data_IF_151703843167
#
_entry.id   IF_151703843167
#
_cell.length_a   1.000
_cell.length_b   1.000
_cell.length_c   1.000
_cell.angle_alpha   90.00
_cell.angle_beta   90.00
_cell.angle_gamma   90.00
#
_symmetry.space_group_name_H-M   'P 1'
#
loop_
_entity.id
_entity.type
_entity.pdbx_description
1 polymer ?
#
# COMPACT_ATOMS: atom_id res chain seq x y z
N UNK A 1 -1.08 -2.57 -0.07
CA UNK A 1 -1.59 -2.43 -1.09
C UNK A 1 -1.02 -4.14 -1.44
N UNK A 2 -1.35 -5.21 -1.16
CA UNK A 2 -1.34 -6.64 -1.46
C UNK A 2 -1.71 -7.27 -2.93
N UNK A 3 -0.86 -7.73 -3.91
CA UNK A 3 -1.14 -7.95 -5.66
C UNK A 3 -0.91 -9.64 -5.35
N UNK A 4 -2.06 -10.67 -5.52
CA UNK A 4 -1.64 -11.97 -5.38
C UNK A 4 -1.05 -12.21 -6.51
N UNK A 5 -0.79 -12.26 -8.11
CA UNK A 5 -0.29 -12.94 -8.66
C UNK A 5 -1.24 -13.58 -9.70
N UNK A 6 -2.28 -13.44 -9.66
CA UNK A 6 -3.81 -13.75 -10.39
C UNK A 6 -4.80 -12.86 -10.82
N UNK A 7 -4.11 -11.84 -10.70
CA UNK A 7 -4.99 -10.58 -10.92
C UNK A 7 -6.14 -9.90 -10.24
N UNK A 8 -5.73 -10.31 -8.65
CA UNK A 8 -6.81 -9.63 -7.66
C UNK A 8 -5.91 -8.86 -6.95
N UNK A 9 -6.52 -7.62 -5.67
CA UNK A 9 -5.52 -6.49 -5.20
C UNK A 9 -6.26 -6.16 -4.00
N UNK A 10 -5.56 -6.61 -2.82
CA UNK A 10 -6.18 -5.94 -1.50
C UNK A 10 -5.40 -4.72 -0.95
N UNK A 11 -6.28 -4.08 -1.18
CA UNK A 11 -6.43 -2.57 -0.57
C UNK A 11 -6.67 -2.48 1.05
N UNK A 12 -5.58 -2.08 1.65
CA UNK A 12 -5.90 -1.92 3.01
C UNK A 12 -5.63 -0.72 3.82
N UNK A 13 -6.62 0.38 4.79
CA UNK A 13 -6.61 1.85 4.74
C UNK A 13 -7.43 1.84 6.20
N UNK A 14 -6.11 2.75 6.82
CA UNK A 14 -6.95 2.94 8.26
C UNK A 14 -7.71 3.87 7.66
N UNK A 15 -8.27 4.75 7.07
CA UNK A 15 -9.53 5.60 7.03
C UNK A 15 -10.30 4.91 5.50
N UNK A 16 -11.59 5.36 5.32
CA UNK A 16 -12.14 4.91 4.53
C UNK A 16 -11.88 5.36 2.81
N UNK A 17 -11.94 4.43 1.98
CA UNK A 17 -11.84 4.60 0.77
C UNK A 17 -12.51 6.01 0.21
N UNK A 18 -12.11 7.41 -0.55
CA UNK A 18 -12.90 8.73 -0.51
C UNK A 18 -13.53 8.43 -2.04
N UNK A 19 -15.21 8.20 -2.65
CA UNK A 19 -15.51 8.20 -3.63
C UNK A 19 -15.10 9.24 -4.99
N UNK A 20 -14.63 8.30 -5.61
CA UNK A 20 -14.11 9.14 -6.85
C UNK A 20 -12.65 9.57 -6.71
N UNK A 21 -11.59 8.62 -5.47
CA UNK A 21 -10.31 8.74 -5.37
C UNK A 21 -9.66 8.20 -6.19
N UNK A 22 -8.18 8.36 -6.91
CA UNK A 22 -7.39 7.94 -7.42
C UNK A 22 -6.77 6.40 -6.81
N UNK A 23 -6.55 5.67 -6.69
CA UNK A 23 -5.61 5.02 -6.33
C UNK A 23 -4.40 4.35 -7.10
N UNK A 24 -3.39 5.00 -6.83
CA UNK A 24 -1.96 4.56 -7.19
C UNK A 24 -0.74 3.90 -6.72
N UNK A 25 -0.60 3.03 -7.13
CA UNK A 25 0.16 1.55 -6.58
C UNK A 25 1.67 1.50 -7.35
N UNK A 26 2.44 0.89 -6.03
CA UNK A 26 3.70 0.24 -6.79
C UNK A 26 2.78 -1.13 -7.36
N UNK A 27 3.98 -1.62 -8.24
CA UNK A 27 3.92 -3.00 -9.13
C UNK A 27 5.42 -3.43 -8.83
N UNK A 28 5.37 -4.68 -9.28
CA UNK A 28 7.01 -5.37 -9.23
C UNK A 28 6.99 -5.20 -11.14
N UNK A 29 7.85 -4.42 -11.07
CA UNK A 29 8.80 -3.89 -12.95
C UNK A 29 9.82 -4.90 -12.79
N UNK A 30 10.30 -4.85 -14.49
CA UNK A 30 11.35 -5.58 -14.78
C UNK A 30 12.42 -5.41 -13.63
N UNK A 31 13.24 -6.71 -13.60
CA UNK A 31 14.00 -7.44 -12.40
C UNK A 31 13.43 -7.38 -11.09
N UNK A 32 12.28 -7.44 -11.03
CA UNK A 32 11.59 -7.27 -9.60
C UNK A 32 11.53 -6.33 -8.65
N UNK A 33 12.04 -5.06 -9.07
CA UNK A 33 12.20 -3.88 -8.34
C UNK A 33 10.87 -3.44 -8.59
N UNK A 34 10.54 -2.38 -7.25
CA UNK A 34 9.21 -1.74 -7.37
C UNK A 34 9.26 -0.78 -8.45
N UNK A 35 8.39 -0.63 -9.09
CA UNK A 35 8.09 0.44 -10.20
C UNK A 35 6.76 1.01 -10.17
N UNK A 36 6.90 2.12 -10.26
CA UNK A 36 5.37 3.15 -10.29
C UNK A 36 5.50 4.04 -11.75
N UNK A 37 3.45 3.92 -11.58
CA UNK A 37 2.70 3.35 -11.29
C UNK A 37 1.53 3.18 -12.07
N UNK A 38 0.62 1.83 -11.32
CA UNK A 38 -0.12 1.36 -12.11
C UNK A 38 -1.43 2.26 -11.19
N UNK A 39 -2.82 2.12 -12.27
CA UNK A 39 -4.22 3.53 -11.58
C UNK A 39 -5.22 2.27 -11.42
N UNK A 40 -5.78 2.66 -10.65
CA UNK A 40 -7.23 2.42 -10.91
C UNK A 40 -7.93 3.69 -9.55
N UNK A 41 -9.21 3.69 -9.73
CA UNK A 41 -10.57 4.42 -9.11
C UNK A 41 -10.94 3.52 -8.07
N UNK A 42 -10.96 4.05 -7.18
CA UNK A 42 -12.08 3.82 -6.14
C UNK A 42 -13.57 3.10 -6.65
N UNK A 43 -14.26 3.38 -7.60
CA UNK A 43 -14.88 2.51 -8.27
C UNK A 43 -14.72 1.14 -8.65
N UNK A 44 -13.20 0.33 -8.59
CA UNK A 44 -12.74 -0.70 -9.05
C UNK A 44 -12.67 -1.70 -7.68
N UNK A 45 -12.81 -0.94 -6.60
CA UNK A 45 -12.66 -1.64 -5.34
C UNK A 45 -14.01 -2.00 -4.53
N UNK A 46 -14.17 -3.04 -4.23
CA UNK A 46 -15.31 -3.28 -2.97
C UNK A 46 -14.54 -3.71 -1.76
N UNK A 47 -15.50 -3.32 -0.56
CA UNK A 47 -15.76 -3.44 0.90
C UNK A 47 -15.33 -5.03 0.93
N UNK A 48 -14.29 -5.64 1.37
CA UNK A 48 -13.99 -7.27 1.27
C UNK A 48 -14.05 -7.66 3.13
N UNK A 49 -15.43 -7.45 3.82
CA UNK A 49 -15.62 -8.03 4.94
C UNK A 49 -15.25 -9.65 5.29
N UNK A 50 -14.73 -10.22 4.30
CA UNK A 50 -14.42 -11.79 4.23
C UNK A 50 -13.13 -11.88 4.30
N UNK A 51 -12.12 -11.00 3.99
CA UNK A 51 -10.78 -10.86 4.01
C UNK A 51 -10.28 -11.24 5.72
N UNK A 52 -9.49 -12.45 5.59
CA UNK A 52 -8.77 -12.78 7.16
C UNK A 52 -7.57 -12.17 6.54
N UNK A 53 -7.67 -10.54 6.77
CA UNK A 53 -6.16 -9.92 6.93
C UNK A 53 -6.20 -9.19 8.48
N UNK A 54 -4.90 -10.23 9.08
CA UNK A 54 -4.50 -9.30 10.35
C UNK A 54 -3.82 -8.19 10.26
N UNK A 55 -4.32 -6.95 10.21
CA UNK A 55 -3.72 -5.48 9.96
C UNK A 55 -4.50 -4.91 11.17
N UNK A 56 -3.37 -3.79 11.12
CA UNK A 56 -3.96 -2.68 12.71
C UNK A 56 -3.14 -1.41 11.91
N UNK A 57 -4.02 -0.19 12.52
CA UNK A 57 -3.70 1.00 12.46
C UNK A 57 -2.77 1.30 13.63
N UNK A 58 -1.51 1.22 13.34
CA UNK A 58 -0.46 1.35 14.48
C UNK A 58 -0.53 2.41 15.31
N UNK A 59 -0.83 3.55 14.96
CA UNK A 59 -1.52 4.69 14.96
C UNK A 59 -2.82 5.15 16.51
N UNK A 60 -3.34 4.82 15.70
CA UNK A 60 -5.02 4.92 16.25
C UNK A 60 -5.54 3.58 16.82
N UNK A 61 -4.85 2.30 17.26
CA UNK A 61 -5.47 0.92 17.61
C UNK A 61 -6.59 0.38 16.76
N UNK A 62 -6.94 1.04 15.58
CA UNK A 62 -8.22 0.73 15.14
C UNK A 62 -7.78 -0.45 14.24
N UNK A 63 -9.36 -1.21 13.68
CA UNK A 63 -9.16 -2.45 12.86
C UNK A 63 -9.02 -1.71 11.67
N UNK A 64 -7.82 -1.84 10.09
CA UNK A 64 -7.90 -0.94 8.99
C UNK A 64 -9.45 -1.85 8.32
N UNK A 65 -9.82 -1.25 7.15
CA UNK A 65 -10.62 -0.66 5.67
C UNK A 65 -9.68 -2.17 4.78
N UNK A 66 -10.28 -3.37 4.78
CA UNK A 66 -10.13 -4.06 3.63
C UNK A 66 -11.16 -3.47 2.55
N UNK A 67 -10.27 -3.47 1.03
CA UNK A 67 -10.96 -3.79 -0.02
C UNK A 67 -10.42 -4.63 -1.24
N UNK A 68 -11.28 -5.26 -2.17
CA UNK A 68 -10.89 -6.27 -2.68
C UNK A 68 -11.17 -5.23 -4.55
N UNK A 69 -9.91 -6.02 -5.34
CA UNK A 69 -10.06 -5.05 -6.65
C UNK A 69 -9.49 -6.34 -8.15
N UNK A 70 -10.08 -6.34 -9.18
CA UNK A 70 -9.75 -6.83 -9.94
C UNK A 70 -8.83 -5.76 -10.95
N UNK A 71 -7.51 -6.60 -11.42
CA UNK A 71 -6.11 -5.86 -11.88
C UNK A 71 -5.96 -6.55 -13.21
N UNK A 72 -5.61 -6.44 -14.19
CA UNK A 72 -4.97 -6.86 -15.06
C UNK A 72 -3.87 -7.93 -14.65
N UNK A 73 -3.94 -9.17 -15.27
CA UNK A 73 -3.18 -10.25 -14.77
C UNK A 73 -1.87 -9.77 -15.24
N UNK A 74 -1.54 -9.20 -15.92
CA UNK A 74 -0.18 -8.39 -16.81
C UNK A 74 0.50 -7.13 -15.38
N UNK A 75 -0.35 -6.85 -14.66
CA UNK A 75 0.11 -5.47 -13.46
C UNK A 75 0.77 -6.82 -12.05
N UNK A 76 0.22 -7.87 -12.26
CA UNK A 76 0.76 -8.74 -10.90
C UNK A 76 0.96 -10.08 -11.56
N UNK A 77 1.85 -10.53 -12.00
CA UNK A 77 2.24 -11.71 -12.10
C UNK A 77 3.42 -12.30 -11.59
N UNK A 78 3.70 -12.15 -9.95
CA UNK A 78 3.95 -12.39 -9.03
C UNK A 78 3.26 -12.07 -8.13
N UNK A 79 2.96 -12.78 -6.61
CA UNK A 79 2.46 -11.83 -5.40
C UNK A 79 3.27 -10.56 -4.87
N UNK A 80 3.10 -9.42 -5.10
CA UNK A 80 4.18 -8.37 -4.54
C UNK A 80 3.05 -7.65 -3.27
N UNK A 81 3.99 -6.73 -2.27
CA UNK A 81 3.48 -5.97 -1.51
C UNK A 81 3.88 -4.50 -1.75
N UNK A 82 2.89 -3.61 -2.58
CA UNK A 82 2.73 -2.36 -2.95
C UNK A 82 2.48 -1.16 -1.73
N UNK A 83 3.41 -0.22 -1.99
CA UNK A 83 2.88 1.40 -1.50
C UNK A 83 2.01 1.71 -2.56
N UNK A 84 0.42 2.01 -1.77
CA UNK A 84 -0.34 3.17 -2.80
C UNK A 84 -0.77 4.40 -1.86
N UNK A 85 -0.89 5.51 -3.04
CA UNK A 85 -1.51 6.39 -2.70
C UNK A 85 -2.97 6.78 -2.99
N UNK A 86 -3.53 7.51 -1.80
CA UNK A 86 -4.94 8.00 -2.69
C UNK A 86 -5.33 9.16 -2.59
N UNK A 87 -6.09 9.73 -3.70
CA UNK A 87 -6.20 10.62 -3.90
C UNK A 87 -5.77 11.23 -4.99
N UNK A 88 -5.22 12.23 -5.21
CA UNK A 88 -4.70 13.35 -6.44
C UNK A 88 -3.65 13.64 -6.28
N UNK A 89 -2.24 12.95 -5.97
CA UNK A 89 -1.47 13.45 -5.91
C UNK A 89 -0.53 14.27 -7.30
N UNK A 90 -0.03 15.74 -7.35
CA UNK A 90 0.77 15.84 -8.16
C UNK A 90 1.96 15.34 -8.82
N UNK A 91 2.34 14.39 -8.12
CA UNK A 91 3.76 13.84 -8.61
C UNK A 91 3.13 12.62 -7.25
N UNK A 92 3.94 11.27 -8.09
CA UNK A 92 4.77 10.34 -7.70
C UNK A 92 6.01 9.64 -7.69
N UNK A 93 6.75 9.40 -6.86
CA UNK A 93 8.18 8.52 -7.69
C UNK A 93 7.77 6.93 -6.58
N UNK A 94 8.65 6.22 -7.19
CA UNK A 94 8.74 4.69 -6.53
C UNK A 94 10.02 5.08 -6.06
N UNK A 95 10.69 4.44 -4.72
CA UNK A 95 11.73 4.15 -4.39
C UNK A 95 11.99 2.64 -3.98
N UNK A 96 13.19 2.32 -3.99
CA UNK A 96 13.36 0.34 -3.59
C UNK A 96 11.76 0.26 -2.89
N UNK A 97 11.81 0.74 -1.25
CA UNK A 97 10.78 0.31 -0.63
C UNK A 97 9.85 1.38 -0.52
N UNK A 98 9.49 2.14 -1.27
CA UNK A 98 7.96 2.88 -1.32
C UNK A 98 8.01 4.05 -1.72
N UNK A 99 7.41 5.05 -1.54
CA UNK A 99 6.84 6.21 -2.45
C UNK A 99 7.10 7.38 -1.57
N UNK A 100 7.37 8.01 -2.63
CA UNK A 100 7.56 9.99 -3.16
C UNK A 100 6.90 10.33 -3.52
N UNK A 101 5.96 11.23 -2.81
CA UNK A 101 4.71 11.95 -3.19
C UNK A 101 4.55 13.78 -2.81
N UNK A 102 4.01 14.32 -4.16
CA UNK A 102 3.91 16.05 -3.72
C UNK A 102 2.54 15.62 -3.72
N UNK A 103 1.67 16.61 -3.22
CA UNK A 103 0.61 16.92 -3.30
C UNK A 103 0.31 18.19 -3.93
N UNK A 104 -1.13 19.04 -3.94
CA UNK A 104 -1.67 20.05 -4.87
C UNK A 104 -1.11 21.31 -4.62
N UNK A 105 -0.49 21.26 -2.87
CA UNK A 105 -0.09 22.20 -2.40
C UNK A 105 1.60 22.40 -2.45
N UNK A 106 2.05 21.72 -3.01
CA UNK A 106 3.64 21.31 -2.54
C UNK A 106 4.00 20.94 -1.40
N UNK A 107 3.39 20.03 -1.19
CA UNK A 107 3.76 19.21 0.46
C UNK A 107 4.06 18.25 0.28
N UNK A 108 5.40 17.82 0.96
CA UNK A 108 6.09 16.61 0.54
C UNK A 108 5.63 15.20 1.86
N UNK A 109 5.33 14.39 1.17
CA UNK A 109 4.76 13.09 1.59
C UNK A 109 5.55 12.15 1.47
N UNK A 110 6.00 10.93 2.03
CA UNK A 110 6.51 9.71 1.67
C UNK A 110 5.91 8.73 2.29
N UNK A 111 5.70 7.58 1.65
CA UNK A 111 5.64 6.17 2.38
C UNK A 111 7.07 5.37 2.23
N UNK A 112 6.96 4.57 3.24
CA UNK A 112 7.70 3.53 3.26
C UNK A 112 7.01 1.97 3.73
N UNK A 113 7.56 0.86 3.41
CA UNK A 113 7.58 -0.37 3.30
C UNK A 113 8.75 -0.89 4.21
N UNK A 114 8.68 -1.67 5.53
CA UNK A 114 9.58 -2.24 6.03
C UNK A 114 9.37 -3.91 6.12
N UNK A 115 9.90 -4.55 6.97
CA UNK A 115 9.69 -5.92 7.45
C UNK A 115 10.14 -5.90 8.71
N UNK A 116 9.27 -6.52 9.62
CA UNK A 116 9.38 -6.79 10.98
C UNK A 116 9.88 -8.04 10.91
N UNK A 117 10.10 -8.93 12.22
CA UNK A 117 9.95 -10.66 12.04
C UNK A 117 9.04 -11.04 12.03
N UNK A 118 7.38 -10.68 11.83
CA UNK A 118 5.41 -11.08 12.10
C UNK A 118 5.24 -10.42 11.03
N UNK A 119 5.62 -9.27 10.66
CA UNK A 119 4.92 -8.79 9.55
C UNK A 119 5.54 -7.74 8.57
N UNK A 120 4.62 -6.97 7.90
CA UNK A 120 5.03 -5.70 7.54
C UNK A 120 4.32 -4.53 7.71
N UNK A 121 5.46 -3.47 8.31
CA UNK A 121 4.58 -2.11 8.18
C UNK A 121 4.99 -0.87 7.02
N UNK A 122 3.82 -0.73 6.77
CA UNK A 122 3.52 0.87 6.28
C UNK A 122 3.47 2.00 6.56
N UNK A 123 4.47 2.81 6.36
CA UNK A 123 4.51 4.20 7.59
C UNK A 123 4.49 4.96 6.23
N UNK A 124 3.48 5.92 6.61
CA UNK A 124 3.50 7.19 5.78
C UNK A 124 4.12 8.96 6.79
N UNK A 125 4.76 9.06 6.21
CA UNK A 125 5.14 10.65 6.52
C UNK A 125 4.92 12.01 6.16
N UNK A 126 4.98 13.05 6.55
CA UNK A 126 4.53 14.49 6.24
C UNK A 126 5.37 15.20 6.93
N UNK A 127 6.16 15.57 6.01
CA UNK A 127 7.52 16.38 6.49
C UNK A 127 8.21 16.05 7.30
N UNK A 128 8.19 14.32 7.57
CA UNK A 128 9.46 13.51 8.84
C UNK A 128 8.33 13.56 9.61
N UNK A 129 7.35 13.63 9.92
CA UNK A 129 6.62 13.65 10.93
C UNK A 129 5.06 12.07 10.66
N UNK A 130 5.04 10.94 11.36
CA UNK A 130 4.54 10.11 11.34
C UNK A 130 3.48 10.55 11.26
N UNK A 131 2.20 9.92 10.05
CA UNK A 131 0.89 9.91 9.81
C UNK A 131 -0.19 9.15 10.02
N UNK A 132 0.51 7.92 9.54
CA UNK A 132 0.05 6.60 9.35
C UNK A 132 0.79 5.76 9.46
N UNK A 133 0.39 4.35 9.96
CA UNK A 133 1.54 3.44 10.23
C UNK A 133 0.40 1.92 10.25
N UNK A 134 0.20 1.34 9.17
CA UNK A 134 -0.17 0.48 8.54
C UNK A 134 0.32 -0.84 9.22
N UNK A 135 0.01 -1.76 10.15
CA UNK A 135 0.96 -3.31 10.11
C UNK A 135 -0.02 -4.64 9.74
N UNK A 136 0.81 -5.09 9.04
CA UNK A 136 0.47 -6.04 8.54
C UNK A 136 1.02 -7.18 8.43
N UNK A 137 0.30 -8.67 9.05
CA UNK A 137 0.97 -9.54 9.81
C UNK A 137 1.01 -10.81 8.77
N UNK A 138 2.10 -11.63 8.70
CA UNK A 138 1.97 -12.54 7.16
C UNK A 138 2.06 -13.90 8.39
N UNK A 139 1.76 -13.94 9.57
CA UNK A 139 1.75 -15.04 10.28
C UNK A 139 2.74 -15.94 10.68
N UNK A 140 3.58 -15.85 10.06
CA UNK A 140 5.02 -16.49 10.42
C UNK A 140 6.52 -15.79 10.47
N UNK A 141 7.18 -16.17 10.93
CA UNK A 141 8.59 -15.22 11.25
C UNK A 141 9.36 -14.80 10.29
N UNK A 142 9.98 -13.92 9.96
CA UNK A 142 10.46 -13.36 8.99
C UNK A 142 12.00 -12.97 9.24
N UNK A 143 13.00 -13.85 8.28
CA UNK A 143 14.49 -13.90 8.61
C UNK A 143 15.43 -12.84 8.09
N UNK A 144 14.43 -11.88 7.33
CA UNK A 144 15.33 -11.10 7.01
C UNK A 144 14.33 -9.81 7.45
N UNK A 145 14.36 -9.19 8.41
CA UNK A 145 13.71 -7.71 9.33
C UNK A 145 14.95 -6.54 8.75
N UNK A 146 14.03 -5.40 8.14
CA UNK A 146 14.37 -4.49 7.79
C UNK A 146 13.59 -2.84 7.87
N UNK A 147 12.94 -3.14 8.91
CA UNK A 147 12.58 -2.07 9.86
C UNK A 147 13.67 -1.05 10.84
N UNK A 148 13.75 -0.34 10.71
CA UNK A 148 14.78 0.59 11.66
C UNK A 148 14.32 0.05 13.15
#
# INVERSE_FOLDING_TARGET
MKLDGAGHATLVMGQPLPPGAKVEFQFEGPNGRAACCKRLRAEDFQPDLSAMVVATDEVTGEAPRVYAARIPRLWAVSPFIAAAVVGQPTRIRSRSSGLDMRDGQGQRRSASICLSHEGVHLIERDSGRERTHLYLSVGYELAQPNCP
#
